data_IF_982655007553
#
_entry.id   IF_982655007553
#
_cell.length_a   1.000
_cell.length_b   1.000
_cell.length_c   1.000
_cell.angle_alpha   90.00
_cell.angle_beta   90.00
_cell.angle_gamma   90.00
#
_symmetry.space_group_name_H-M   'P 1'
#
loop_
_entity.id
_entity.type
_entity.pdbx_description
1 polymer ?
#
# COMPACT_ATOMS: atom_id res chain seq x y z
N UNK A 1 -9.68 -18.57 -9.08
CA UNK A 1 -11.00 -17.24 -8.55
C UNK A 1 -9.79 -16.64 -7.67
N UNK A 2 -8.85 -15.79 -8.38
CA UNK A 2 -8.61 -14.81 -7.12
C UNK A 2 -9.79 -13.62 -6.92
N UNK A 3 -9.91 -13.81 -6.01
CA UNK A 3 -11.28 -13.07 -5.27
C UNK A 3 -10.51 -11.44 -4.80
N UNK A 4 -10.83 -10.50 -4.95
CA UNK A 4 -9.97 -9.40 -4.12
C UNK A 4 -10.96 -9.33 -2.68
N UNK A 5 -9.49 -8.96 -1.81
CA UNK A 5 -10.14 -9.17 -0.51
C UNK A 5 -10.85 -8.02 -0.31
N UNK A 6 -11.58 -7.75 1.04
CA UNK A 6 -12.22 -6.49 1.03
C UNK A 6 -11.37 -5.19 1.03
N UNK A 7 -9.74 -5.36 1.81
CA UNK A 7 -9.00 -3.72 1.33
C UNK A 7 -8.19 -3.91 0.47
N UNK A 8 -8.51 -4.56 -0.78
CA UNK A 8 -8.24 -4.44 -1.76
C UNK A 8 -9.26 -3.69 -2.90
N UNK A 9 -10.42 -3.66 -2.68
CA UNK A 9 -11.72 -3.40 -2.90
C UNK A 9 -11.66 -1.52 -2.36
N UNK A 10 -11.12 -1.74 -1.24
CA UNK A 10 -11.10 -0.15 -0.49
C UNK A 10 -10.66 0.65 -0.98
N UNK A 11 -8.76 0.17 -1.38
CA UNK A 11 -8.58 0.35 -2.44
C UNK A 11 -8.76 1.16 -3.58
N UNK A 12 -9.23 0.38 -4.28
CA UNK A 12 -9.85 0.59 -5.59
C UNK A 12 -11.01 1.67 -5.92
N UNK A 13 -11.85 1.59 -4.69
CA UNK A 13 -12.94 2.79 -4.24
C UNK A 13 -12.32 4.17 -4.10
N UNK A 14 -11.28 4.12 -2.70
CA UNK A 14 -10.43 4.99 -2.81
C UNK A 14 -10.05 5.53 -3.92
N UNK A 15 -9.29 5.09 -4.94
CA UNK A 15 -8.46 5.52 -6.13
C UNK A 15 -9.21 6.21 -7.08
N UNK A 16 -10.72 5.41 -7.19
CA UNK A 16 -11.81 6.60 -7.84
C UNK A 16 -12.55 7.64 -7.24
N UNK A 17 -11.85 7.44 -6.42
CA UNK A 17 -12.21 9.45 -5.40
C UNK A 17 -11.03 10.49 -5.64
N UNK A 18 -11.43 11.81 -6.43
CA UNK A 18 -10.63 12.84 -6.61
C UNK A 18 -9.96 13.26 -5.65
N UNK A 19 -8.70 13.12 -5.25
CA UNK A 19 -8.05 13.84 -4.48
C UNK A 19 -7.25 15.15 -4.89
N UNK A 20 -7.53 16.67 -4.34
CA UNK A 20 -6.91 17.81 -4.65
C UNK A 20 -5.53 17.84 -5.29
N UNK A 21 -4.56 17.57 -4.25
CA UNK A 21 -3.14 17.08 -4.44
C UNK A 21 -2.51 15.72 -3.81
N UNK A 22 -1.26 15.78 -4.20
CA UNK A 22 -0.51 14.13 -3.94
C UNK A 22 -0.50 14.45 -2.11
N UNK A 23 -0.24 15.26 -1.46
CA UNK A 23 -0.24 15.52 -0.13
C UNK A 23 -1.58 15.03 0.84
N UNK A 24 -2.65 15.36 0.23
CA UNK A 24 -4.10 15.17 0.79
C UNK A 24 -4.26 13.65 0.86
N UNK A 25 -3.78 13.21 -0.75
CA UNK A 25 -4.11 11.53 -0.40
C UNK A 25 -3.30 10.59 0.09
N UNK A 26 -1.70 10.64 0.39
CA UNK A 26 -1.14 10.19 1.42
C UNK A 26 -1.11 10.51 2.69
N UNK A 27 -2.15 11.40 3.29
CA UNK A 27 -2.24 11.67 4.38
C UNK A 27 -3.70 10.77 4.52
N UNK A 28 -4.57 10.72 3.79
CA UNK A 28 -5.47 9.96 3.83
C UNK A 28 -5.06 8.72 3.56
N UNK A 29 -4.52 8.29 2.43
CA UNK A 29 -4.02 6.60 2.72
C UNK A 29 -3.91 6.64 4.50
N UNK A 30 -2.75 6.97 4.94
CA UNK A 30 -2.46 6.79 6.30
C UNK A 30 -3.28 6.61 7.14
N UNK A 31 -4.62 7.82 7.63
CA UNK A 31 -5.40 7.76 8.06
C UNK A 31 -6.30 6.38 7.66
N UNK A 32 -7.05 6.34 6.43
CA UNK A 32 -7.52 5.47 6.34
C UNK A 32 -8.11 3.87 6.57
N UNK A 33 -5.74 3.44 5.67
CA UNK A 33 -5.20 1.81 6.07
C UNK A 33 -4.73 1.99 6.83
N UNK A 34 -3.93 2.93 7.93
CA UNK A 34 -2.83 2.76 8.58
C UNK A 34 -1.33 2.58 7.77
N UNK A 35 -1.32 2.65 6.15
CA UNK A 35 -0.13 2.18 6.25
C UNK A 35 0.55 3.54 5.63
N UNK A 36 2.34 2.74 5.09
CA UNK A 36 2.74 4.51 4.25
C UNK A 36 2.66 4.33 2.65
N UNK A 37 2.33 5.38 2.12
CA UNK A 37 2.10 5.20 0.95
C UNK A 37 3.25 4.60 0.01
N UNK A 38 4.23 4.08 0.78
CA UNK A 38 4.86 3.22 -0.24
C UNK A 38 4.60 1.79 -0.24
N UNK A 39 3.73 1.79 0.84
CA UNK A 39 2.95 -0.09 0.83
C UNK A 39 2.16 -0.21 0.42
N UNK A 40 1.79 1.38 0.28
CA UNK A 40 0.01 1.01 -0.56
C UNK A 40 0.31 1.62 -2.01
N UNK A 41 1.21 1.71 -2.75
CA UNK A 41 1.37 1.77 -3.58
C UNK A 41 1.67 0.46 -4.04
N UNK A 42 2.89 -0.27 -3.57
CA UNK A 42 3.07 -1.84 -3.67
C UNK A 42 2.11 -2.75 -3.49
N UNK A 43 0.95 -2.61 -3.08
CA UNK A 43 -0.59 -3.54 -3.22
C UNK A 43 -1.20 -3.28 -4.31
N UNK A 44 -1.12 -2.04 -4.51
CA UNK A 44 -1.98 -0.91 -5.39
C UNK A 44 -1.43 -1.51 -6.77
N UNK A 45 0.17 -1.47 -6.95
CA UNK A 45 0.85 -2.08 -8.20
C UNK A 45 0.54 -3.76 -8.63
N UNK A 46 0.45 -4.04 -7.59
CA UNK A 46 0.31 -5.68 -7.26
C UNK A 46 -1.02 -6.08 -8.10
N UNK A 47 -2.10 -5.40 -7.49
CA UNK A 47 -3.54 -5.63 -7.70
C UNK A 47 -4.01 -5.01 -9.14
N UNK A 48 -2.88 -4.31 -9.74
CA UNK A 48 -3.39 -3.52 -11.27
C UNK A 48 -2.80 -4.50 -12.25
N UNK A 49 -1.77 -5.85 -11.58
CA UNK A 49 -1.60 -6.53 -12.42
C UNK A 49 -2.59 -7.83 -12.63
N UNK A 50 -3.35 -7.89 -11.51
CA UNK A 50 -4.16 -9.42 -11.02
C UNK A 50 -5.95 -9.01 -11.75
N UNK A 51 -5.99 -10.17 -12.53
CA UNK A 51 -7.48 -10.67 -13.46
C UNK A 51 -8.34 -9.68 -12.34
N UNK A 52 -8.30 -10.29 -10.81
CA UNK A 52 -9.15 -9.75 -9.65
C UNK A 52 -9.53 -8.18 -9.94
N UNK A 53 -8.70 -7.72 -9.98
CA UNK A 53 -9.05 -5.97 -10.28
C UNK A 53 -9.66 -5.86 -11.60
N UNK A 54 -9.36 -6.35 -12.45
CA UNK A 54 -10.05 -6.16 -13.56
C UNK A 54 -11.59 -6.86 -13.78
N UNK A 55 -11.84 -7.63 -13.28
CA UNK A 55 -13.29 -8.14 -12.79
C UNK A 55 -14.19 -7.26 -12.13
N UNK A 56 -13.22 -6.38 -11.07
CA UNK A 56 -13.65 -5.11 -10.46
C UNK A 56 -14.37 -3.63 -11.14
N UNK A 57 -12.81 -3.82 -11.44
CA UNK A 57 -13.06 -1.90 -11.81
C UNK A 57 -12.34 -2.01 -13.48
N UNK A 58 -12.74 -2.60 -14.47
CA UNK A 58 -11.75 -2.48 -15.54
C UNK A 58 -11.40 -1.01 -15.81
N UNK A 59 -11.89 -0.30 -15.94
CA UNK A 59 -11.97 0.88 -16.81
C UNK A 59 -10.58 1.34 -15.91
N UNK A 60 -10.94 1.56 -14.23
CA UNK A 60 -10.04 2.48 -13.70
C UNK A 60 -8.43 1.57 -13.54
N UNK A 61 -8.64 0.28 -13.43
CA UNK A 61 -7.63 -0.27 -13.79
C UNK A 61 -7.09 -0.52 -15.02
N UNK A 62 -7.25 -0.22 -16.71
CA UNK A 62 -6.57 -0.08 -17.20
C UNK A 62 -5.86 1.43 -17.56
N UNK A 63 -6.64 2.02 -16.97
CA UNK A 63 -6.01 3.59 -17.06
C UNK A 63 -5.16 3.79 -15.70
N UNK A 64 -4.95 3.12 -15.01
CA UNK A 64 -4.02 3.28 -14.07
C UNK A 64 -2.69 2.37 -14.71
N UNK A 65 -2.92 1.19 -15.17
CA UNK A 65 -1.82 0.27 -15.86
C UNK A 65 -0.99 1.37 -17.05
N UNK A 66 -1.85 1.95 -18.03
CA UNK A 66 -1.20 3.05 -18.72
C UNK A 66 -0.70 4.26 -17.93
N UNK A 67 -1.14 4.67 -17.09
CA UNK A 67 0.04 5.62 -16.40
C UNK A 67 0.88 5.42 -15.73
N UNK A 68 0.98 3.40 -15.54
CA UNK A 68 2.16 3.13 -14.97
C UNK A 68 3.62 2.92 -15.94
N UNK A 69 3.11 2.17 -17.46
CA UNK A 69 3.45 1.54 -17.84
C UNK A 69 4.18 2.81 -18.79
N UNK A 70 4.20 4.19 -18.44
CA UNK A 70 4.84 5.73 -18.74
C UNK A 70 5.70 5.64 -17.29
N UNK A 71 5.60 5.63 -16.30
CA UNK A 71 6.07 5.97 -14.99
C UNK A 71 7.53 4.83 -15.27
N UNK A 72 7.16 3.62 -15.21
CA UNK A 72 8.24 2.39 -15.38
C UNK A 72 9.39 2.30 -15.86
N UNK A 73 9.29 3.74 -17.31
CA UNK A 73 10.30 3.56 -18.24
C UNK A 73 11.38 4.05 -17.43
N UNK A 74 11.38 5.01 -16.22
CA UNK A 74 12.26 5.73 -15.22
C UNK A 74 12.68 5.87 -14.40
N UNK A 75 12.30 4.31 -13.77
CA UNK A 75 12.83 3.37 -12.23
C UNK A 75 13.17 2.28 -12.87
N UNK A 76 14.49 1.84 -12.54
CA UNK A 76 15.36 0.83 -11.94
C UNK A 76 14.95 0.28 -10.42
N UNK A 77 14.01 -0.52 -9.94
CA UNK A 77 13.87 -0.96 -8.82
C UNK A 77 14.64 -1.52 -8.35
N UNK A 78 14.99 -0.48 -7.17
CA UNK A 78 16.09 -0.80 -6.08
C UNK A 78 15.27 -1.00 -5.10
N UNK A 79 15.78 -2.87 -4.53
CA UNK A 79 15.24 -2.93 -3.31
C UNK A 79 15.09 -2.46 -1.91
N UNK A 80 13.92 -2.62 -1.97
CA UNK A 80 13.43 -2.42 -0.44
C UNK A 80 12.59 -3.05 0.27
N UNK A 81 13.17 -4.41 1.16
CA UNK A 81 13.53 -4.02 2.64
C UNK A 81 12.78 -2.21 3.04
N UNK A 82 11.64 -2.70 3.71
CA UNK A 82 11.14 -2.19 4.96
C UNK A 82 9.69 -3.51 5.16
N UNK A 83 10.11 -3.88 6.61
CA UNK A 83 9.40 -3.31 8.18
C UNK A 83 9.72 -4.27 9.38
N UNK A 84 10.55 -3.25 9.97
CA UNK A 84 10.74 -3.14 11.39
C UNK A 84 9.75 -3.22 12.15
N UNK A 85 9.14 -4.70 13.20
CA UNK A 85 8.15 -4.77 14.04
C UNK A 85 8.28 -4.21 14.73
N UNK A 86 7.95 -2.54 14.94
CA UNK A 86 8.11 -1.71 15.96
C UNK A 86 6.54 -2.17 16.67
N UNK A 87 7.07 -3.37 18.01
CA UNK A 87 6.19 -3.00 19.40
C UNK A 87 6.72 -4.23 19.85
N UNK A 88 7.47 -4.40 21.12
CA UNK A 88 7.03 -5.52 22.35
C UNK A 88 7.07 -4.38 23.36
N UNK A 89 5.60 -4.46 24.08
CA UNK A 89 5.52 -3.79 25.16
C UNK A 89 6.24 -4.78 26.53
N UNK A 90 6.69 -4.00 27.55
CA UNK A 90 7.22 -4.49 28.48
C UNK A 90 7.89 -5.98 29.01
N UNK A 91 9.15 -5.65 29.33
CA UNK A 91 10.36 -6.32 30.11
C UNK A 91 9.99 -6.00 31.39
N UNK A 92 9.25 -6.05 32.26
CA UNK A 92 9.63 -6.34 33.83
C UNK A 92 10.83 -6.75 33.96
N UNK A 93 12.01 -6.20 34.98
CA UNK A 93 13.25 -6.77 35.54
C UNK A 93 13.51 -8.47 36.15
N UNK A 94 14.81 -8.64 36.28
CA UNK A 94 14.86 -8.60 38.08
C UNK A 94 16.49 -8.18 37.90
N UNK A 95 16.44 -7.05 38.88
CA UNK A 95 17.09 -6.40 39.63
C UNK A 95 18.20 -7.90 40.20
N UNK A 96 19.44 -8.08 40.22
CA UNK A 96 20.24 -8.78 41.53
C UNK A 96 21.94 -7.87 41.26
N UNK A 97 22.48 -7.73 41.83
CA UNK A 97 22.37 -7.88 43.40
C UNK A 97 23.97 -8.30 43.83
N UNK A 98 24.58 -7.16 43.79
CA UNK A 98 26.24 -7.69 44.14
C UNK A 98 26.84 -8.91 43.45
N UNK A 99 27.89 -8.99 44.61
CA UNK A 99 28.42 -8.08 45.87
C UNK A 99 29.56 -7.57 44.83
#
# INVERSE_FOLDING_TARGET
MEELSARQRDILDFEAGTFAGAGSKEQAIRTRFGVGATNYYQQLNALLDSEAALAHDPLLVNRLRRLRARNQRSRTPRRNDFTEPTAAPGSPGPSHGGP
#
